data_IF_689470629838
#
_entry.id   IF_689470629838
#
_cell.length_a   1.000
_cell.length_b   1.000
_cell.length_c   1.000
_cell.angle_alpha   90.00
_cell.angle_beta   90.00
_cell.angle_gamma   90.00
#
_symmetry.space_group_name_H-M   'P 1'
#
loop_
_entity.id
_entity.type
_entity.pdbx_description
1 polymer ?
#
# COMPACT_ATOMS: atom_id res chain seq x y z
N UNK A 1 -16.47 -12.86 4.13
CA UNK A 1 -14.94 -12.39 4.50
C UNK A 1 -15.61 -11.07 4.83
N UNK A 2 -15.01 -10.25 6.13
CA UNK A 2 -14.79 -8.77 6.71
C UNK A 2 -13.79 -8.08 6.21
N UNK A 3 -14.03 -6.66 5.72
CA UNK A 3 -12.98 -6.07 5.33
C UNK A 3 -12.78 -4.66 5.95
N UNK A 4 -11.85 -4.36 5.92
CA UNK A 4 -11.31 -3.30 6.87
C UNK A 4 -10.33 -2.26 6.26
N UNK A 5 -10.65 -1.15 5.78
CA UNK A 5 -10.19 -0.06 5.39
C UNK A 5 -9.61 0.94 6.56
N UNK A 6 -8.18 0.89 6.08
CA UNK A 6 -6.69 1.90 7.24
C UNK A 6 -6.82 3.18 6.05
N UNK A 7 -7.67 4.48 6.24
CA UNK A 7 -7.47 5.50 5.62
C UNK A 7 -6.63 6.14 6.68
N UNK A 8 -6.42 7.99 6.34
CA UNK A 8 -5.41 8.72 7.02
C UNK A 8 -5.34 10.18 6.30
N UNK A 9 -4.71 11.16 7.02
CA UNK A 9 -5.22 12.75 6.89
C UNK A 9 -3.49 13.16 5.61
N UNK A 10 -2.71 12.20 5.91
CA UNK A 10 -1.36 12.47 5.09
C UNK A 10 -0.57 11.67 4.67
N UNK A 11 0.55 11.38 4.14
CA UNK A 11 1.79 10.61 3.76
C UNK A 11 2.37 10.63 5.10
N UNK A 12 3.45 9.82 5.45
CA UNK A 12 4.06 9.10 6.47
C UNK A 12 4.05 9.19 7.99
N UNK A 13 2.54 9.23 7.87
CA UNK A 13 2.09 9.32 9.64
C UNK A 13 1.46 7.81 10.22
N UNK A 14 2.19 6.80 9.55
CA UNK A 14 2.20 5.65 10.20
C UNK A 14 1.35 4.53 9.42
N UNK A 15 0.11 5.06 8.74
CA UNK A 15 -0.46 4.03 8.24
C UNK A 15 -0.23 2.56 7.78
N UNK A 16 1.06 2.44 7.38
CA UNK A 16 1.91 1.20 7.08
C UNK A 16 1.83 0.14 8.30
N UNK A 17 2.53 0.74 9.38
CA UNK A 17 3.01 0.66 10.28
C UNK A 17 1.44 -0.09 11.10
N UNK A 18 0.51 1.23 11.47
CA UNK A 18 -0.64 0.03 11.66
C UNK A 18 -1.25 -0.84 11.18
N UNK A 19 -1.22 -0.91 9.80
CA UNK A 19 -1.95 -2.07 9.02
C UNK A 19 -0.82 -2.99 9.06
N UNK A 20 0.21 -3.42 9.09
CA UNK A 20 0.72 -4.43 9.68
C UNK A 20 0.20 -4.83 10.82
N UNK A 21 0.56 -4.05 12.41
CA UNK A 21 -0.15 -4.45 13.35
C UNK A 21 -1.55 -4.81 13.50
N UNK A 22 -2.13 -4.33 12.23
CA UNK A 22 -3.70 -4.81 12.65
C UNK A 22 -3.95 -6.34 12.03
N UNK A 23 -3.45 -6.31 10.83
CA UNK A 23 -3.61 -7.68 10.03
C UNK A 23 -2.39 -8.51 10.86
N UNK A 24 -1.28 -8.52 11.40
CA UNK A 24 -0.93 -9.49 12.81
C UNK A 24 -2.30 -10.03 13.80
N UNK A 25 -2.81 -9.20 14.10
CA UNK A 25 -3.71 -9.25 14.95
C UNK A 25 -4.83 -9.99 14.86
N UNK A 26 -4.88 -9.99 13.30
CA UNK A 26 -6.38 -10.81 13.01
C UNK A 26 -6.27 -11.50 12.36
N UNK A 27 -5.04 -11.63 11.91
CA UNK A 27 -4.62 -13.08 11.08
C UNK A 27 -5.54 -12.77 9.43
N UNK A 28 -5.04 -11.38 8.87
CA UNK A 28 -5.64 -10.84 7.87
C UNK A 28 -4.89 -10.78 6.66
N UNK A 29 -5.32 -10.39 5.70
CA UNK A 29 -4.56 -10.51 4.10
C UNK A 29 -4.56 -9.18 4.11
N UNK A 30 -2.89 -8.65 3.48
CA UNK A 30 -2.68 -6.90 3.47
C UNK A 30 -2.95 -6.89 1.75
N UNK A 31 -3.65 -5.93 1.50
CA UNK A 31 -3.45 -5.22 0.17
C UNK A 31 -3.50 -3.59 -0.13
N UNK A 32 -2.63 -3.24 -1.04
CA UNK A 32 -2.23 -2.14 -1.20
C UNK A 32 -2.94 -1.77 -2.71
N UNK A 33 -4.04 -1.53 -3.31
CA UNK A 33 -3.92 -1.85 -4.75
C UNK A 33 -3.16 -0.78 -5.22
N UNK A 34 -2.96 0.36 -5.23
CA UNK A 34 -1.96 1.08 -5.40
C UNK A 34 -1.00 1.64 -4.72
N UNK A 35 0.15 1.41 -5.01
CA UNK A 35 1.46 2.31 -5.13
C UNK A 35 1.92 2.96 -6.23
N UNK A 36 2.02 4.69 -5.28
CA UNK A 36 3.19 5.51 -5.55
C UNK A 36 3.88 5.68 -5.11
N UNK A 37 5.46 6.23 -5.88
CA UNK A 37 6.35 6.06 -5.24
C UNK A 37 7.27 4.70 -5.36
N UNK A 38 8.07 4.41 -6.24
CA UNK A 38 8.54 2.84 -5.92
C UNK A 38 10.24 3.21 -5.54
N UNK A 39 10.89 3.97 -5.61
CA UNK A 39 12.15 4.34 -5.44
C UNK A 39 12.71 4.14 -3.86
N UNK A 40 11.79 4.20 -3.04
CA UNK A 40 12.28 4.15 -1.81
C UNK A 40 11.20 3.09 -1.22
N UNK A 41 11.25 1.80 -2.19
CA UNK A 41 10.62 0.50 -1.38
C UNK A 41 8.66 0.99 -1.52
N UNK A 42 8.14 0.02 -1.69
CA UNK A 42 7.00 -0.04 -1.67
C UNK A 42 6.15 -0.36 0.19
N UNK A 43 5.17 -0.35 0.63
CA UNK A 43 4.43 -0.35 1.30
C UNK A 43 4.34 -1.90 1.71
N UNK A 44 4.23 -2.91 0.65
CA UNK A 44 4.13 -4.36 0.60
C UNK A 44 5.48 -4.63 1.08
N UNK A 45 6.75 -4.01 1.52
CA UNK A 45 8.35 -4.65 1.33
C UNK A 45 8.27 -4.47 2.87
N UNK A 46 7.81 -3.13 3.42
CA UNK A 46 8.02 -2.73 4.39
C UNK A 46 6.96 -3.31 5.45
N UNK A 47 5.36 -4.12 4.99
CA UNK A 47 5.01 -4.60 5.80
C UNK A 47 5.17 -6.19 6.18
N UNK A 48 6.19 -6.71 5.07
CA UNK A 48 7.00 -8.17 4.84
C UNK A 48 7.75 -8.07 6.03
N UNK A 49 8.54 -6.52 5.79
CA UNK A 49 9.90 -7.04 7.00
C UNK A 49 8.98 -6.72 8.20
N UNK A 50 8.05 -6.50 8.53
CA UNK A 50 7.41 -6.21 9.66
C UNK A 50 6.82 -8.01 10.37
N UNK A 51 7.02 -9.03 9.65
CA UNK A 51 5.98 -9.97 9.79
C UNK A 51 4.96 -10.31 8.78
N UNK A 52 4.48 -9.61 8.41
CA UNK A 52 3.06 -9.95 7.73
C UNK A 52 3.61 -10.77 6.47
N UNK A 53 2.82 -11.83 6.36
CA UNK A 53 3.30 -12.95 5.53
C UNK A 53 2.30 -12.76 3.88
N UNK A 54 1.07 -12.57 4.40
CA UNK A 54 -0.23 -12.54 3.54
C UNK A 54 -0.05 -11.26 2.95
N UNK A 55 0.36 -10.83 1.75
CA UNK A 55 0.55 -9.45 1.57
C UNK A 55 -0.16 -9.91 -0.18
N UNK A 56 -0.72 -9.44 -0.40
CA UNK A 56 -1.61 -9.22 -1.97
C UNK A 56 -1.09 -8.49 -2.91
N UNK A 57 -0.77 -8.83 -4.04
CA UNK A 57 0.22 -8.21 -5.04
C UNK A 57 -0.56 -6.46 -5.39
N UNK A 58 0.45 -5.55 -5.49
CA UNK A 58 -0.61 -3.91 -6.02
C UNK A 58 -1.03 -4.69 -7.10
N UNK A 59 -2.35 -4.26 -7.82
CA UNK A 59 -3.06 -3.71 -8.89
C UNK A 59 -2.19 -2.98 -9.50
N UNK A 60 -1.26 -1.59 -9.56
CA UNK A 60 -1.01 -0.31 -9.53
C UNK A 60 0.23 -0.02 -9.04
N UNK A 61 1.58 -0.28 -9.77
CA UNK A 61 2.84 -0.01 -9.17
C UNK A 61 3.00 1.57 -9.95
N UNK A 62 3.58 2.78 -9.30
CA UNK A 62 3.40 4.00 -10.08
C UNK A 62 4.82 4.28 -9.47
N UNK A 63 5.19 5.11 -10.34
CA UNK A 63 7.12 5.61 -10.63
C UNK A 63 7.08 6.45 -9.34
N UNK A 64 6.31 7.41 -9.83
CA UNK A 64 6.72 8.84 -9.23
C UNK A 64 5.75 8.74 -7.66
N UNK A 65 6.52 9.76 -6.77
CA UNK A 65 5.74 9.81 -5.09
C UNK A 65 4.75 10.84 -5.45
N UNK A 66 4.10 10.63 -6.56
CA UNK A 66 2.44 11.49 -6.00
C UNK A 66 0.95 11.07 -5.75
N UNK A 67 0.27 11.86 -5.96
CA UNK A 67 -0.86 11.17 -5.64
C UNK A 67 -1.25 10.08 -7.25
N UNK A 68 -1.77 8.90 -6.70
CA UNK A 68 -2.29 7.86 -7.53
C UNK A 68 -2.28 8.37 -9.06
N UNK A 69 -3.39 9.71 -9.06
CA UNK A 69 -3.82 9.77 -10.28
C UNK A 69 -2.49 10.90 -11.13
N UNK A 70 -1.87 11.58 -10.39
CA UNK A 70 -0.63 12.28 -11.05
C UNK A 70 0.45 11.26 -11.64
N UNK A 71 1.18 10.29 -10.79
CA UNK A 71 1.58 9.04 -10.94
C UNK A 71 1.17 8.49 -12.25
N UNK A 72 0.32 8.16 -12.15
CA UNK A 72 -0.25 7.24 -13.55
C UNK A 72 -0.31 8.11 -14.73
N UNK A 73 -0.74 9.68 -14.51
CA UNK A 73 -0.84 10.15 -15.99
C UNK A 73 1.22 10.21 -15.90
N UNK A 74 1.70 10.80 -15.48
CA UNK A 74 3.15 10.52 -15.53
C UNK A 74 3.73 8.84 -16.30
N UNK A 75 2.93 7.92 -15.91
CA UNK A 75 3.76 7.00 -16.23
C UNK A 75 2.67 6.43 -17.50
N UNK A 76 2.14 6.87 -17.78
CA UNK A 76 1.06 6.88 -19.37
C UNK A 76 0.22 5.83 -18.66
N UNK A 77 -0.38 4.99 -17.69
CA UNK A 77 -1.21 4.64 -16.86
C UNK A 77 -2.24 4.75 -16.43
N UNK A 78 -3.73 3.98 -16.86
CA UNK A 78 -4.93 4.12 -16.54
C UNK A 78 -5.22 3.28 -15.80
N UNK A 79 -5.85 3.57 -14.76
CA UNK A 79 -6.38 3.28 -13.69
C UNK A 79 -8.22 2.98 -13.53
N UNK A 80 -8.64 1.93 -13.12
CA UNK A 80 -9.89 1.36 -14.12
C UNK A 80 -10.49 1.21 -12.39
#
# INVERSE_FOLDING_TARGET
MRTIVVTGTGTGIGKTVFAAGLAAALDATYWKPIQSGLADGSDSDAIRALGVTRVLPEAYRLTEPLSPHRAAELDGITID
#
